data_IF_253312506007
#
_entry.id   IF_253312506007
#
_cell.length_a   1.000
_cell.length_b   1.000
_cell.length_c   1.000
_cell.angle_alpha   90.00
_cell.angle_beta   90.00
_cell.angle_gamma   90.00
#
_symmetry.space_group_name_H-M   'P 1'
#
loop_
_entity.id
_entity.type
_entity.pdbx_description
1 polymer ?
#
# COMPACT_ATOMS: atom_id res chain seq x y z
N UNK A 1 -10.93 -16.38 -14.64
CA UNK A 1 -10.19 -14.85 -14.87
C UNK A 1 -11.22 -14.27 -15.77
N UNK A 2 -11.21 -13.36 -15.85
CA UNK A 2 -11.61 -12.71 -16.89
C UNK A 2 -10.66 -11.45 -17.90
N UNK A 3 -10.68 -11.56 -19.34
CA UNK A 3 -9.75 -11.19 -20.23
C UNK A 3 -9.50 -9.20 -19.48
N UNK A 4 -10.08 -8.79 -18.67
CA UNK A 4 -9.61 -7.65 -18.24
C UNK A 4 -9.08 -7.80 -17.41
N UNK A 5 -9.33 -8.82 -16.29
CA UNK A 5 -8.14 -8.93 -15.46
C UNK A 5 -6.53 -9.41 -16.18
N UNK A 6 -6.42 -10.32 -17.20
CA UNK A 6 -5.25 -10.97 -17.77
C UNK A 6 -4.07 -9.76 -17.93
N UNK A 7 -4.99 -8.33 -18.65
CA UNK A 7 -4.39 -7.36 -19.14
C UNK A 7 -3.47 -6.60 -17.84
N UNK A 8 -4.32 -6.75 -16.71
CA UNK A 8 -4.06 -6.16 -15.43
C UNK A 8 -2.99 -6.43 -14.95
N UNK A 9 -2.99 -8.10 -14.73
CA UNK A 9 -1.78 -8.68 -14.19
C UNK A 9 -0.11 -8.63 -15.20
N UNK A 10 -0.93 -8.41 -16.57
CA UNK A 10 0.32 -8.72 -17.46
C UNK A 10 0.99 -7.23 -17.30
N UNK A 11 -0.22 -6.16 -17.26
CA UNK A 11 0.13 -4.50 -17.25
C UNK A 11 1.03 -4.25 -15.98
N UNK A 12 0.85 -4.99 -14.56
CA UNK A 12 1.46 -4.85 -13.17
C UNK A 12 2.80 -5.71 -13.19
N UNK A 13 2.54 -6.65 -14.15
CA UNK A 13 4.10 -7.28 -14.04
C UNK A 13 5.32 -6.09 -14.89
N UNK A 14 4.55 -6.11 -16.31
CA UNK A 14 5.63 -5.31 -16.86
C UNK A 14 6.15 -3.93 -16.34
N UNK A 15 5.15 -3.01 -15.79
CA UNK A 15 5.15 -1.89 -15.06
C UNK A 15 6.29 -2.20 -13.80
N UNK A 16 6.16 -2.97 -12.75
CA UNK A 16 7.36 -3.67 -12.51
C UNK A 16 8.97 -4.15 -12.90
N UNK A 17 8.44 -4.57 -13.65
CA UNK A 17 10.07 -4.94 -14.00
C UNK A 17 10.58 -3.92 -15.13
N UNK A 18 10.19 -3.19 -16.01
CA UNK A 18 10.56 -1.40 -16.84
C UNK A 18 10.24 -0.61 -16.50
N UNK A 19 9.25 -0.54 -15.50
CA UNK A 19 8.79 0.97 -15.16
C UNK A 19 7.22 1.38 -16.59
N UNK A 20 6.53 2.27 -15.58
CA UNK A 20 5.20 2.70 -16.43
C UNK A 20 5.64 3.25 -17.73
N UNK A 21 6.88 4.44 -17.90
CA UNK A 21 7.24 4.74 -18.94
C UNK A 21 7.60 4.11 -20.07
N UNK A 22 8.53 3.22 -19.82
CA UNK A 22 8.98 2.29 -20.96
C UNK A 22 8.23 0.90 -21.73
N UNK A 23 7.25 1.08 -20.83
CA UNK A 23 6.23 -0.17 -21.38
C UNK A 23 4.90 0.70 -22.25
N UNK A 24 4.72 -0.78 -23.43
CA UNK A 24 3.66 0.37 -24.42
C UNK A 24 2.89 -1.11 -23.94
N UNK A 25 1.38 -0.67 -24.95
CA UNK A 25 0.61 -1.35 -24.73
C UNK A 25 0.46 -2.41 -25.66
N UNK A 26 1.31 -2.32 -26.66
CA UNK A 26 1.89 -3.35 -27.42
C UNK A 26 2.74 -4.84 -26.52
N UNK A 27 3.78 -4.15 -25.48
CA UNK A 27 4.20 -5.47 -25.18
C UNK A 27 3.14 -6.40 -23.85
N UNK A 28 2.47 -5.42 -23.09
CA UNK A 28 1.39 -5.50 -22.32
C UNK A 28 0.62 -6.89 -22.80
N UNK A 29 0.34 -6.60 -24.18
CA UNK A 29 -0.98 -7.24 -25.24
C UNK A 29 -0.04 -8.79 -25.44
N UNK A 30 0.94 -8.68 -25.51
CA UNK A 30 1.78 -9.98 -25.72
C UNK A 30 1.68 -10.65 -24.67
N UNK A 31 2.11 -10.02 -23.18
CA UNK A 31 2.29 -10.92 -22.19
C UNK A 31 0.64 -11.36 -21.73
N UNK A 32 -0.25 -10.88 -21.84
CA UNK A 32 -1.42 -10.45 -21.36
C UNK A 32 -2.23 -11.70 -22.50
N UNK A 33 -1.50 -12.24 -23.84
CA UNK A 33 -1.81 -12.85 -24.91
C UNK A 33 -3.21 -12.49 -25.62
N UNK A 34 -3.55 -11.62 -25.70
CA UNK A 34 -4.78 -10.35 -26.31
C UNK A 34 -3.82 -9.88 -27.74
N UNK A 35 -5.28 -9.10 -27.91
CA UNK A 35 -4.90 -8.15 -29.13
C UNK A 35 -4.76 -6.70 -28.58
N UNK A 36 -4.27 -6.09 -28.83
CA UNK A 36 -3.59 -4.49 -28.75
C UNK A 36 -5.03 -3.83 -28.55
N UNK A 37 -6.46 -4.19 -29.25
CA UNK A 37 -7.37 -3.32 -29.71
C UNK A 37 -8.18 -3.58 -28.47
N UNK A 38 -8.06 -5.06 -28.00
CA UNK A 38 -8.57 -5.25 -26.81
C UNK A 38 -8.53 -4.78 -25.41
N UNK A 39 -6.95 -4.38 -25.47
CA UNK A 39 -6.44 -2.81 -24.18
C UNK A 39 -7.28 -1.63 -24.39
N UNK A 40 -7.02 -1.06 -25.76
CA UNK A 40 -7.80 0.18 -25.89
C UNK A 40 -9.38 -0.22 -25.62
N UNK A 41 -10.21 -1.44 -26.00
CA UNK A 41 -11.36 -1.78 -26.21
C UNK A 41 -11.94 -1.24 -24.41
N UNK A 42 -11.15 -1.87 -23.79
CA UNK A 42 -11.42 -1.88 -22.17
C UNK A 42 -11.00 -1.01 -21.05
N UNK A 43 -9.70 -0.37 -21.84
CA UNK A 43 -9.56 0.70 -20.84
C UNK A 43 -9.20 2.35 -21.79
N UNK A 44 -9.19 1.89 -23.21
CA UNK A 44 -9.19 3.30 -23.42
C UNK A 44 -7.53 3.90 -23.61
N UNK A 45 -6.70 4.10 -23.06
CA UNK A 45 -5.10 4.29 -22.87
C UNK A 45 -4.37 3.56 -22.01
N UNK A 46 -3.52 3.53 -21.76
CA UNK A 46 -2.51 3.32 -20.71
C UNK A 46 -2.57 4.21 -19.46
N UNK A 47 -2.64 5.21 -19.49
CA UNK A 47 -2.90 6.08 -18.27
C UNK A 47 -4.41 5.39 -17.44
N UNK A 48 -5.35 5.22 -18.17
CA UNK A 48 -6.72 4.61 -17.72
C UNK A 48 -6.62 3.37 -17.22
N UNK A 49 -5.48 2.57 -17.95
CA UNK A 49 -5.23 0.90 -17.35
C UNK A 49 -4.49 1.22 -15.98
N UNK A 50 -2.83 2.02 -15.72
CA UNK A 50 -2.66 2.38 -14.39
C UNK A 50 -3.78 2.94 -13.54
N UNK A 51 -4.51 3.19 -13.75
CA UNK A 51 -5.62 4.46 -13.17
C UNK A 51 -6.58 3.20 -12.21
N UNK A 52 -6.68 2.05 -13.21
CA UNK A 52 -7.82 0.90 -12.66
C UNK A 52 -7.05 -0.37 -11.64
N UNK A 53 -5.50 -0.08 -11.96
CA UNK A 53 -4.65 -0.88 -11.44
C UNK A 53 -4.76 -0.38 -9.85
N UNK A 54 -4.97 0.86 -9.95
CA UNK A 54 -4.30 1.45 -8.63
C UNK A 54 -5.56 2.02 -8.23
N UNK A 55 -6.67 1.63 -8.51
CA UNK A 55 -8.25 1.61 -8.07
C UNK A 55 -8.29 0.46 -7.59
N UNK A 56 -8.26 -0.63 -8.45
CA UNK A 56 -8.36 -2.11 -7.91
C UNK A 56 -7.39 -2.32 -6.91
N UNK A 57 -6.26 -2.08 -6.44
CA UNK A 57 -5.08 -2.25 -5.74
C UNK A 57 -5.46 -1.55 -4.39
N UNK A 58 -6.21 -0.10 -4.48
CA UNK A 58 -6.70 0.28 -2.78
C UNK A 58 -7.73 -0.28 -2.46
N UNK A 59 -8.95 -0.88 -3.49
CA UNK A 59 -10.53 -1.49 -3.31
C UNK A 59 -10.01 -2.67 -2.42
N UNK A 60 -8.76 -3.23 -2.87
CA UNK A 60 -8.66 -4.95 -2.13
C UNK A 60 -7.81 -4.59 -0.45
N UNK A 61 -6.83 -3.59 -0.84
CA UNK A 61 -6.18 -3.20 0.30
C UNK A 61 -7.33 -2.50 1.15
N UNK A 62 -8.46 -1.93 1.46
CA UNK A 62 -9.41 -1.18 1.79
C UNK A 62 -10.24 -2.44 2.26
N UNK A 63 -10.53 -3.38 1.92
CA UNK A 63 -11.29 -4.43 2.39
C UNK A 63 -10.19 -5.55 3.56
N UNK A 64 -8.74 -5.50 3.30
CA UNK A 64 -8.08 -6.10 3.76
C UNK A 64 -8.38 -5.43 5.71
N UNK A 65 -7.73 -3.68 4.97
CA UNK A 65 -7.77 -3.33 5.99
C UNK A 65 -9.06 -3.27 7.10
N UNK A 66 -10.11 -2.99 6.53
CA UNK A 66 -11.62 -2.99 7.45
C UNK A 66 -11.62 -4.79 8.24
N UNK A 67 -10.67 -5.28 7.92
CA UNK A 67 -10.78 -7.00 8.44
C UNK A 67 -9.74 -7.36 9.36
N UNK A 68 -8.67 -6.24 9.64
CA UNK A 68 -7.54 -6.05 10.67
C UNK A 68 -7.58 -5.31 11.54
N UNK A 69 -8.28 -4.18 10.86
CA UNK A 69 -8.11 -2.80 11.88
C UNK A 69 -9.22 -2.02 12.38
N UNK A 70 -9.75 -2.65 13.55
CA UNK A 70 -10.92 -1.98 14.60
C UNK A 70 -10.05 -0.98 15.34
N UNK A 71 -10.70 -0.12 15.73
CA UNK A 71 -10.69 1.22 16.91
C UNK A 71 -11.09 0.08 18.42
N UNK A 72 -10.69 -0.85 18.94
CA UNK A 72 -11.41 -1.13 20.06
C UNK A 72 -10.40 -0.74 21.28
N UNK A 73 -9.10 0.06 21.37
CA UNK A 73 -8.71 0.99 22.68
C UNK A 73 -7.46 0.91 21.39
N UNK A 74 -6.57 2.43 22.19
CA UNK A 74 -5.39 3.12 21.51
C UNK A 74 -4.94 1.94 21.30
N UNK A 75 -4.07 1.59 22.38
CA UNK A 75 -2.74 0.37 21.92
C UNK A 75 -3.41 -0.35 21.49
N UNK A 76 -4.65 -0.72 20.84
CA UNK A 76 -4.48 -2.01 19.68
C UNK A 76 -4.66 -1.07 18.70
N UNK A 77 -5.31 -0.66 18.82
CA UNK A 77 -5.51 0.53 17.38
C UNK A 77 -3.99 0.78 16.50
N UNK A 78 -2.76 1.07 17.29
CA UNK A 78 -1.74 1.74 16.87
C UNK A 78 -1.16 0.45 16.05
N UNK A 79 -0.91 -0.63 17.73
CA UNK A 79 0.05 -1.85 17.37
C UNK A 79 -0.81 -2.87 16.13
N UNK A 80 -2.20 -2.48 16.00
CA UNK A 80 -2.36 -3.21 14.42
C UNK A 80 -2.54 -2.42 13.33
N UNK A 81 -1.90 -1.07 13.28
CA UNK A 81 -1.78 -0.35 12.47
C UNK A 81 -0.28 -0.61 11.98
N UNK A 82 0.47 -0.74 12.66
CA UNK A 82 1.92 -0.95 12.64
C UNK A 82 2.26 -2.46 11.84
N UNK A 83 1.09 -3.29 11.88
CA UNK A 83 1.04 -4.84 11.68
C UNK A 83 0.70 -4.58 9.67
N UNK A 84 -0.22 -3.56 9.40
CA UNK A 84 -0.85 -3.49 7.90
C UNK A 84 0.19 -3.65 7.33
N UNK A 85 1.44 -2.77 7.38
CA UNK A 85 2.46 -2.98 6.20
C UNK A 85 2.70 -4.44 5.74
N UNK A 86 3.09 -5.31 6.60
CA UNK A 86 3.51 -6.65 6.25
C UNK A 86 2.34 -7.21 5.77
N UNK A 87 1.20 -7.08 6.43
CA UNK A 87 -0.55 -8.24 6.06
C UNK A 87 -0.57 -6.96 4.51
N UNK A 88 -0.24 -5.69 3.95
CA UNK A 88 -1.32 -5.33 2.91
C UNK A 88 0.04 -5.74 1.98
N UNK A 89 1.15 -6.05 2.24
CA UNK A 89 2.53 -6.17 1.35
C UNK A 89 2.57 -7.53 0.76
N UNK A 90 2.63 -8.53 1.83
CA UNK A 90 2.63 -9.95 1.69
C UNK A 90 1.29 -9.99 0.72
N UNK A 91 0.06 -9.86 0.72
CA UNK A 91 -1.68 -9.81 0.22
C UNK A 91 -1.27 -9.80 -1.25
N UNK A 92 -0.51 -8.87 -1.74
CA UNK A 92 -0.51 -8.75 -3.04
C UNK A 92 1.07 -7.74 -3.17
N UNK A 93 2.34 -8.64 -3.49
CA UNK A 93 3.28 -8.26 -3.47
C UNK A 93 3.51 -7.20 -4.92
N UNK A 94 3.07 -7.29 -5.72
CA UNK A 94 3.23 -7.17 -7.25
C UNK A 94 2.65 -5.68 -7.04
N UNK A 95 0.96 -5.50 -6.45
CA UNK A 95 0.64 -4.49 -6.38
C UNK A 95 1.70 -3.28 -5.35
N UNK A 96 1.81 -3.28 -4.64
CA UNK A 96 3.04 -2.40 -3.83
C UNK A 96 4.16 -2.43 -3.88
N UNK A 97 4.89 -2.97 -5.20
CA UNK A 97 6.08 -3.02 -5.32
C UNK A 97 6.01 -2.03 -6.83
N UNK A 98 4.86 -2.03 -7.84
CA UNK A 98 4.45 -1.14 -8.33
C UNK A 98 4.30 0.38 -7.90
N UNK A 99 3.03 0.72 -6.63
CA UNK A 99 3.08 1.58 -6.10
C UNK A 99 4.36 1.99 -5.62
N UNK A 100 5.01 1.49 -5.20
CA UNK A 100 6.83 2.20 -4.74
C UNK A 100 7.03 2.83 -5.96
N UNK A 101 6.92 1.96 -7.21
CA UNK A 101 8.00 2.74 -8.04
C UNK A 101 7.33 4.02 -9.23
N UNK A 102 5.52 4.13 -8.85
CA UNK A 102 4.84 5.13 -9.64
C UNK A 102 4.56 6.26 -8.67
N UNK A 103 4.35 5.54 -7.27
CA UNK A 103 3.64 6.99 -6.08
C UNK A 103 4.65 8.64 -6.54
N UNK A 104 5.73 8.13 -6.83
CA UNK A 104 6.27 9.42 -6.80
C UNK A 104 6.75 10.12 -8.21
N UNK A 105 5.98 9.49 -9.39
CA UNK A 105 6.33 9.86 -10.87
C UNK A 105 4.61 10.23 -11.02
N UNK A 106 3.65 9.86 -10.59
CA UNK A 106 2.17 9.72 -11.05
C UNK A 106 1.16 10.51 -9.96
N UNK A 107 0.87 11.94 -10.35
CA UNK A 107 -0.16 12.42 -9.42
C UNK A 107 -1.36 11.80 -8.92
N UNK A 108 -1.89 11.08 -9.77
CA UNK A 108 -2.85 10.12 -9.43
C UNK A 108 -2.86 9.22 -8.61
N UNK A 109 -1.51 8.19 -8.99
CA UNK A 109 -1.47 7.24 -7.75
C UNK A 109 -0.74 8.13 -6.44
N UNK A 110 -0.18 9.34 -6.47
CA UNK A 110 0.00 10.20 -5.52
C UNK A 110 -1.35 10.31 -4.72
N UNK A 111 -2.21 11.00 -4.91
CA UNK A 111 -3.57 10.77 -4.45
C UNK A 111 -4.37 9.94 -4.10
N UNK A 112 -4.48 8.93 -4.66
CA UNK A 112 -4.93 7.68 -3.88
C UNK A 112 -4.39 7.44 -2.75
N UNK A 113 -3.06 7.20 -2.38
CA UNK A 113 -2.47 7.22 -1.62
C UNK A 113 -2.49 7.77 -0.49
N UNK A 114 -2.10 9.15 -0.93
CA UNK A 114 -2.93 9.93 0.47
C UNK A 114 -4.04 9.74 0.62
N UNK A 115 -4.89 9.39 0.16
CA UNK A 115 -6.35 9.19 0.45
C UNK A 115 -6.86 7.82 0.96
N UNK A 116 -5.87 6.93 0.81
CA UNK A 116 -5.94 5.81 1.79
C UNK A 116 -5.40 5.92 2.84
N UNK A 117 -4.30 6.78 3.07
CA UNK A 117 -3.61 6.92 4.30
C UNK A 117 -4.40 8.10 5.64
N UNK A 118 -4.88 8.75 4.84
CA UNK A 118 -5.92 10.13 5.98
C UNK A 118 -6.71 9.73 6.77
N UNK A 119 -7.36 8.54 6.97
CA UNK A 119 -8.28 8.12 8.12
C UNK A 119 -7.17 7.76 9.02
N UNK A 120 -6.16 7.22 8.72
CA UNK A 120 -5.12 6.61 9.56
C UNK A 120 -4.42 7.85 10.68
N UNK A 121 -4.32 9.02 10.17
CA UNK A 121 -3.55 9.96 11.18
C UNK A 121 -4.48 10.40 11.83
N UNK A 122 -6.56 10.60 11.73
CA UNK A 122 -7.24 11.36 12.44
C UNK A 122 -7.44 10.62 14.03
N UNK A 123 -7.27 8.91 13.16
CA UNK A 123 -7.24 8.35 14.34
C UNK A 123 -5.88 7.78 15.08
N UNK A 124 -5.24 8.07 14.84
CA UNK A 124 -3.51 8.11 15.73
C UNK A 124 -3.70 8.87 16.40
N UNK A 125 -4.02 10.38 15.90
CA UNK A 125 -4.07 11.25 16.81
C UNK A 125 -4.84 11.08 18.40
N UNK A 126 -5.93 10.86 17.44
CA UNK A 126 -7.19 10.47 18.94
C UNK A 126 -6.92 9.27 20.23
N UNK A 127 -6.13 8.21 19.24
CA UNK A 127 -5.70 7.26 19.75
C UNK A 127 -4.22 7.81 20.95
N UNK A 128 -3.61 8.53 20.25
CA UNK A 128 -2.08 8.88 21.48
C UNK A 128 -2.75 10.13 22.15
N UNK A 129 -3.55 11.11 22.02
CA UNK A 129 -4.85 11.75 22.70
C UNK A 129 -5.01 10.92 24.08
N UNK A 130 -5.96 10.04 23.86
CA UNK A 130 -6.38 9.03 24.95
C UNK A 130 -5.38 8.34 25.63
N UNK A 131 -4.56 7.95 25.47
CA UNK A 131 -3.41 7.47 25.90
C UNK A 131 -2.50 8.45 27.19
N UNK A 132 -2.29 9.84 26.76
CA UNK A 132 -1.87 10.77 27.45
C UNK A 132 -0.43 11.17 26.89
N UNK A 133 0.13 10.73 25.66
CA UNK A 133 1.11 11.72 25.06
C UNK A 133 1.07 12.91 24.99
N UNK A 134 1.99 13.64 25.12
CA UNK A 134 2.28 15.35 24.91
C UNK A 134 1.97 16.00 23.79
N UNK A 135 3.02 15.06 22.68
CA UNK A 135 2.61 15.78 21.23
C UNK A 135 1.87 14.57 20.21
N UNK A 136 0.56 14.36 19.96
CA UNK A 136 -0.15 13.30 20.15
C UNK A 136 -0.17 13.29 18.56
N UNK A 137 -0.41 14.94 18.00
CA UNK A 137 -0.01 15.12 16.56
C UNK A 137 1.45 14.80 15.96
N UNK A 138 2.40 15.00 16.64
CA UNK A 138 4.07 14.40 16.08
C UNK A 138 3.76 13.11 16.26
N UNK A 139 3.19 12.20 17.16
CA UNK A 139 3.75 11.17 17.42
C UNK A 139 2.88 10.25 16.57
N UNK A 140 1.57 10.71 15.83
CA UNK A 140 1.00 10.43 14.29
C UNK A 140 1.66 10.72 13.33
N UNK A 141 2.09 11.54 13.30
CA UNK A 141 3.34 11.94 12.30
C UNK A 141 4.60 10.93 11.67
N UNK A 142 5.17 10.81 12.90
CA UNK A 142 6.58 10.12 13.30
C UNK A 142 5.70 8.57 13.02
N UNK A 143 4.61 8.16 13.47
CA UNK A 143 4.21 6.10 13.43
C UNK A 143 3.86 6.42 11.99
N UNK A 144 3.52 7.14 11.26
CA UNK A 144 2.85 7.39 10.01
C UNK A 144 3.61 6.70 9.22
N UNK A 145 5.30 7.79 9.59
CA UNK A 145 6.43 7.85 8.92
C UNK A 145 7.39 6.37 9.12
N UNK A 146 7.47 5.54 10.04
CA UNK A 146 7.55 4.43 10.24
C UNK A 146 6.35 3.59 9.68
N UNK A 147 5.43 3.40 9.47
CA UNK A 147 4.38 2.97 8.24
C UNK A 147 4.71 2.75 7.05
N UNK A 148 5.29 4.01 6.61
CA UNK A 148 5.61 4.50 5.50
C UNK A 148 7.15 4.14 5.11
N UNK A 149 7.86 4.01 5.84
CA UNK A 149 9.24 3.02 5.53
C UNK A 149 9.31 1.58 5.55
N UNK A 150 7.93 1.31 6.35
CA UNK A 150 8.24 -0.22 6.56
C UNK A 150 7.31 -1.03 5.13
N UNK A 151 6.44 -0.36 4.92
CA UNK A 151 5.97 -0.58 3.62
C UNK A 151 6.47 -0.51 2.13
N UNK A 152 7.32 0.58 1.89
CA UNK A 152 8.51 0.56 1.21
C UNK A 152 9.81 -0.27 1.04
N UNK A 153 9.83 -0.44 2.33
CA UNK A 153 11.27 -1.53 2.42
C UNK A 153 10.93 -2.81 2.43
N UNK A 154 9.82 -3.30 2.67
CA UNK A 154 9.04 -4.76 2.16
C UNK A 154 8.74 -5.09 1.09
N UNK A 155 8.47 -3.89 0.51
CA UNK A 155 7.84 -3.92 -1.08
C UNK A 155 9.15 -4.22 -2.20
N UNK A 156 10.38 -3.18 -1.81
CA UNK A 156 10.87 -2.82 -2.38
C UNK A 156 12.34 -4.33 -2.35
N UNK A 157 11.92 -4.96 -1.64
CA UNK A 157 13.06 -6.21 -0.79
C UNK A 157 12.15 -7.86 -1.01
N UNK A 158 13.56 -8.72 -0.78
CA UNK A 158 12.99 -9.90 -1.10
C UNK A 158 13.22 -9.98 0.60
N UNK A 159 12.53 -10.09 1.64
CA UNK A 159 12.70 -10.11 3.22
C UNK A 159 12.00 -11.56 3.34
N UNK A 160 12.67 -12.28 4.38
CA UNK A 160 12.21 -13.40 4.86
C UNK A 160 11.08 -12.92 5.52
N UNK A 161 10.35 -14.26 6.41
CA UNK A 161 8.90 -13.27 6.91
C UNK A 161 9.10 -13.25 8.34
N UNK A 162 10.25 -14.10 8.84
CA UNK A 162 10.75 -13.75 10.03
C UNK A 162 11.35 -12.31 10.40
N UNK A 163 11.92 -11.65 9.11
CA UNK A 163 12.84 -10.71 9.77
C UNK A 163 11.45 -9.41 8.85
N UNK A 164 11.02 -9.76 8.72
CA UNK A 164 9.62 -8.38 8.70
C UNK A 164 8.90 -8.57 10.26
N UNK A 165 8.13 -9.87 10.25
CA UNK A 165 7.90 -9.94 11.31
C UNK A 165 8.63 -9.63 12.90
N UNK A 166 10.03 -9.86 13.20
CA UNK A 166 11.10 -8.66 14.15
C UNK A 166 10.79 -7.45 13.65
N UNK A 167 10.71 -6.66 12.63
CA UNK A 167 11.23 -4.90 12.34
C UNK A 167 9.61 -4.82 13.17
N UNK A 168 8.49 -5.35 12.42
CA UNK A 168 6.94 -4.70 13.14
C UNK A 168 7.00 -4.96 14.63
N UNK A 169 7.10 -6.09 15.26
CA UNK A 169 7.38 -6.71 16.48
C UNK A 169 8.34 -5.52 17.19
N UNK A 170 9.29 -4.77 17.00
CA UNK A 170 10.18 -4.51 17.58
C UNK A 170 9.76 -3.18 17.81
N UNK A 171 8.96 -2.38 16.30
CA UNK A 171 8.20 -1.01 16.49
C UNK A 171 6.90 -1.45 17.17
N UNK A 172 6.31 -2.43 17.57
CA UNK A 172 5.20 -2.21 18.22
C UNK A 172 5.70 -2.19 19.68
N UNK A 173 6.64 -2.65 20.26
CA UNK A 173 7.25 -2.63 21.41
C UNK A 173 7.93 -1.21 21.84
N UNK A 174 8.44 0.08 21.09
CA UNK A 174 8.63 1.13 21.11
C UNK A 174 7.18 1.63 21.64
N UNK A 175 6.14 1.52 21.24
CA UNK A 175 4.83 2.34 21.54
C UNK A 175 4.09 1.65 22.96
N UNK A 176 4.62 0.46 23.44
CA UNK A 176 4.29 -0.01 24.74
C UNK A 176 4.79 0.39 25.79
N UNK A 177 6.06 0.77 25.90
CA UNK A 177 6.95 0.96 26.63
C UNK A 177 7.23 2.37 26.98
N UNK A 178 6.87 3.16 26.61
CA UNK A 178 6.64 5.01 26.88
C UNK A 178 6.23 4.97 28.54
N UNK A 179 6.55 5.81 29.19
CA UNK A 179 5.81 6.07 30.30
C UNK A 179 4.50 7.11 29.35
N UNK A 180 3.12 6.65 29.83
CA UNK A 180 1.77 7.52 29.56
C UNK A 180 2.08 8.76 31.12
N UNK A 181 2.29 9.90 30.50
CA UNK A 181 2.78 10.74 31.23
C UNK A 181 1.99 11.03 32.83
#
# INVERSE_FOLDING_TARGET
MSKKQDIMDAAVKIFTESGTSAATTKSIALEAKVSEALIFKYFKSKDNLIEEIVKSGYREATKLVAKHLEYQTPESYISNLLELPKILVLSNKDFWRLQYKITPLNAMATAHHHLFMKSSQELLVKAFTELGYDEPELEAEITLFIIDGLWKYIAANELEANHIDAMVKLTQKKYSRFPKG
#
